data_IF_850824162764
#
_entry.id   IF_850824162764
#
_cell.length_a   1.000
_cell.length_b   1.000
_cell.length_c   1.000
_cell.angle_alpha   90.00
_cell.angle_beta   90.00
_cell.angle_gamma   90.00
#
_symmetry.space_group_name_H-M   'P 1'
#
loop_
_entity.id
_entity.type
_entity.pdbx_description
1 polymer ?
#
# COMPACT_ATOMS: atom_id res chain seq x y z
N UNK A 1 6.46 -28.00 26.01
CA UNK A 1 6.85 -27.36 24.74
C UNK A 1 8.09 -26.46 25.59
N UNK A 2 9.41 -26.69 24.95
CA UNK A 2 10.63 -25.97 25.30
C UNK A 2 10.70 -24.26 24.96
N UNK A 3 10.99 -23.56 25.46
CA UNK A 3 10.88 -22.34 25.08
C UNK A 3 12.48 -21.93 24.13
N UNK A 4 13.41 -22.81 24.07
CA UNK A 4 14.50 -22.71 22.97
C UNK A 4 14.13 -22.66 21.76
N UNK A 5 13.03 -23.69 21.75
CA UNK A 5 12.26 -23.53 19.99
C UNK A 5 12.22 -22.01 19.27
N UNK A 6 11.14 -21.63 20.31
CA UNK A 6 10.71 -20.68 20.15
C UNK A 6 11.77 -18.97 19.71
N UNK A 7 12.69 -19.40 20.15
CA UNK A 7 13.61 -18.05 19.63
C UNK A 7 14.23 -18.66 18.39
N UNK A 8 14.55 -19.40 17.81
CA UNK A 8 15.40 -19.99 16.39
C UNK A 8 14.53 -19.72 15.48
N UNK A 9 12.66 -19.98 15.28
CA UNK A 9 12.17 -19.55 14.79
C UNK A 9 12.27 -18.05 14.33
N UNK A 10 12.28 -17.27 15.28
CA UNK A 10 12.00 -15.99 14.77
C UNK A 10 13.30 -15.23 14.12
N UNK A 11 14.53 -15.51 14.13
CA UNK A 11 15.91 -15.04 13.18
C UNK A 11 15.58 -15.47 12.16
N UNK A 12 15.40 -16.95 11.75
CA UNK A 12 15.24 -16.85 10.11
C UNK A 12 13.99 -16.24 9.35
N UNK A 13 13.30 -15.90 9.97
CA UNK A 13 11.85 -15.28 9.17
C UNK A 13 12.36 -13.92 9.07
N UNK A 14 12.86 -13.13 10.21
CA UNK A 14 13.60 -11.80 9.81
C UNK A 14 14.52 -11.97 8.96
N UNK A 15 15.64 -12.66 8.68
CA UNK A 15 16.91 -12.82 7.80
C UNK A 15 16.04 -12.81 6.11
N UNK A 16 15.07 -13.36 5.92
CA UNK A 16 14.62 -13.78 4.53
C UNK A 16 13.71 -12.26 4.17
N UNK A 17 13.37 -11.72 5.09
CA UNK A 17 12.59 -10.58 4.87
C UNK A 17 13.50 -8.99 4.36
N UNK A 18 14.79 -8.93 5.82
CA UNK A 18 15.97 -8.26 5.10
C UNK A 18 16.54 -8.36 4.04
N UNK A 19 16.31 -9.22 3.20
CA UNK A 19 17.69 -9.29 2.41
C UNK A 19 17.03 -8.80 0.62
N UNK A 20 15.47 -9.08 0.72
CA UNK A 20 14.61 -8.35 -0.63
C UNK A 20 14.66 -6.98 -0.40
N UNK A 21 15.12 -6.31 1.05
CA UNK A 21 15.24 -4.56 0.81
C UNK A 21 16.62 -4.34 -0.02
N UNK A 22 17.46 -5.42 -0.08
CA UNK A 22 18.48 -4.25 -0.62
C UNK A 22 18.79 -4.91 -2.48
N UNK A 23 17.54 -5.39 -2.70
CA UNK A 23 17.58 -5.53 -4.47
C UNK A 23 16.82 -4.92 -5.46
N UNK A 24 15.97 -3.62 -4.73
CA UNK A 24 15.21 -2.86 -6.01
C UNK A 24 15.28 -1.72 -5.43
N UNK A 25 16.74 -1.61 -6.00
CA UNK A 25 17.13 -0.29 -5.65
C UNK A 25 18.15 0.19 -6.91
N UNK A 26 17.56 -0.14 -8.21
CA UNK A 26 18.59 0.61 -9.39
C UNK A 26 17.29 1.32 -10.71
N UNK A 27 16.72 2.14 -10.18
CA UNK A 27 15.63 2.71 -10.95
C UNK A 27 16.01 4.18 -11.01
N UNK A 28 15.92 5.17 -12.01
CA UNK A 28 16.96 6.62 -11.58
C UNK A 28 16.19 7.60 -11.08
N UNK A 29 15.69 7.69 -9.84
CA UNK A 29 14.92 8.70 -9.61
C UNK A 29 16.14 9.52 -8.86
N UNK A 30 16.16 10.65 -9.92
CA UNK A 30 17.05 11.70 -9.19
C UNK A 30 16.10 12.65 -7.88
N UNK A 31 16.19 12.25 -7.16
CA UNK A 31 15.66 12.90 -5.42
C UNK A 31 16.68 14.49 -5.27
N UNK A 32 16.29 15.68 -5.84
CA UNK A 32 16.81 16.58 -5.51
C UNK A 32 17.84 16.80 -3.87
N UNK A 33 18.58 16.66 -3.21
CA UNK A 33 18.86 17.05 -1.91
C UNK A 33 18.32 18.29 -1.44
N UNK A 34 17.69 18.57 -0.26
CA UNK A 34 17.35 19.72 0.17
C UNK A 34 17.46 18.88 1.75
N UNK A 35 18.88 19.52 2.19
CA UNK A 35 19.34 19.33 3.60
C UNK A 35 17.73 19.61 4.91
N UNK A 36 17.62 18.48 5.93
CA UNK A 36 17.21 19.27 6.79
C UNK A 36 18.28 18.24 8.09
N UNK A 37 18.33 18.97 8.88
CA UNK A 37 19.69 18.75 10.00
C UNK A 37 18.54 17.77 11.46
N UNK A 38 19.85 17.16 11.83
CA UNK A 38 19.27 16.36 12.91
C UNK A 38 18.78 17.51 14.09
N UNK A 39 17.91 16.37 14.96
CA UNK A 39 16.88 17.27 15.97
C UNK A 39 18.24 17.62 17.35
N UNK A 40 18.38 18.63 17.73
CA UNK A 40 18.68 19.53 18.96
C UNK A 40 17.81 19.78 20.01
N UNK A 41 17.92 19.07 21.37
CA UNK A 41 16.58 18.99 21.89
C UNK A 41 17.30 19.94 23.41
N UNK A 42 16.74 21.20 23.47
CA UNK A 42 17.31 22.21 24.65
C UNK A 42 16.15 23.06 24.65
N UNK A 43 15.40 22.80 25.93
CA UNK A 43 13.99 23.38 26.35
C UNK A 43 14.43 25.00 26.22
N UNK A 44 13.82 26.28 26.55
CA UNK A 44 12.74 27.06 26.99
C UNK A 44 11.51 27.15 26.62
N UNK A 45 10.16 27.06 27.48
CA UNK A 45 9.02 28.33 27.38
C UNK A 45 9.11 29.32 27.81
N UNK A 46 8.70 30.57 27.37
CA UNK A 46 7.96 31.05 28.30
C UNK A 46 6.52 31.84 27.54
N UNK A 47 5.43 31.98 28.29
CA UNK A 47 4.30 32.27 28.03
C UNK A 47 3.88 33.62 27.70
N UNK A 48 2.85 34.48 27.51
CA UNK A 48 2.50 35.23 26.62
C UNK A 48 2.42 36.04 26.20
N UNK A 49 1.85 36.98 24.93
CA UNK A 49 1.17 38.48 25.00
C UNK A 49 0.38 38.16 24.06
N UNK A 50 -1.10 38.73 24.75
CA UNK A 50 -2.08 38.97 24.16
C UNK A 50 -2.42 40.40 23.15
N UNK A 51 -3.26 40.04 22.25
CA UNK A 51 -4.25 41.30 22.06
C UNK A 51 -5.42 39.92 21.28
N UNK A 52 -6.67 39.86 21.45
CA UNK A 52 -7.62 41.00 21.95
C UNK A 52 -8.20 41.80 21.42
N UNK A 53 -9.13 41.29 20.47
CA UNK A 53 -10.51 42.51 19.54
C UNK A 53 -9.63 42.49 18.24
N UNK A 54 -10.14 42.58 17.10
CA UNK A 54 -11.95 41.53 16.60
C UNK A 54 -12.10 43.49 15.93
N UNK A 55 -12.42 43.43 14.38
CA UNK A 55 -13.69 44.38 13.77
C UNK A 55 -12.55 44.54 12.30
N UNK A 56 -13.55 44.36 11.21
CA UNK A 56 -14.52 44.55 10.85
C UNK A 56 -14.87 43.89 9.21
N UNK A 57 -15.50 43.49 8.48
CA UNK A 57 -16.25 43.91 7.25
C UNK A 57 -15.08 44.71 6.22
N UNK A 58 -14.73 44.24 5.42
CA UNK A 58 -14.58 44.89 4.31
C UNK A 58 -14.97 44.46 3.17
N UNK A 59 -16.27 43.93 3.22
CA UNK A 59 -17.01 43.90 2.24
C UNK A 59 -17.25 45.61 1.51
N UNK A 60 -15.62 45.54 0.56
CA UNK A 60 -16.11 46.83 -0.50
C UNK A 60 -14.99 47.01 -1.71
N UNK A 61 -15.21 46.16 -2.85
CA UNK A 61 -14.70 46.87 -3.82
C UNK A 61 -13.56 46.59 -4.34
N UNK A 62 -13.45 45.86 -5.35
CA UNK A 62 -12.46 45.58 -6.30
C UNK A 62 -12.94 45.31 -7.57
N UNK A 63 -13.09 46.73 -7.67
CA UNK A 63 -12.99 46.83 -9.32
C UNK A 63 -13.54 45.66 -10.69
N UNK A 64 -14.79 46.28 -11.02
CA UNK A 64 -15.39 45.36 -12.72
C UNK A 64 -14.07 45.96 -13.27
N UNK A 65 -13.87 45.18 -14.41
CA UNK A 65 -13.32 45.34 -16.21
C UNK A 65 -13.89 44.59 -16.79
N UNK A 66 -15.46 44.45 -17.18
CA UNK A 66 -15.33 43.88 -18.24
C UNK A 66 -14.54 44.39 -19.31
N UNK A 67 -13.76 42.99 -19.93
CA UNK A 67 -14.17 42.37 -21.46
C UNK A 67 -13.14 41.54 -21.52
N UNK A 68 -13.95 40.11 -21.39
CA UNK A 68 -13.51 38.71 -22.46
C UNK A 68 -14.14 37.83 -21.91
N UNK A 69 -14.64 36.86 -22.32
CA UNK A 69 -15.24 35.63 -22.28
C UNK A 69 -14.24 34.37 -21.97
N UNK A 70 -13.71 34.33 -20.97
CA UNK A 70 -12.70 33.19 -21.32
C UNK A 70 -13.28 31.58 -20.41
N UNK A 71 -13.71 30.86 -21.24
CA UNK A 71 -14.53 29.62 -21.32
C UNK A 71 -13.64 28.61 -20.30
N UNK A 72 -13.13 28.89 -19.48
CA UNK A 72 -11.74 27.86 -18.36
C UNK A 72 -12.57 27.07 -16.93
N UNK A 73 -13.77 27.88 -16.99
CA UNK A 73 -14.53 27.60 -15.97
C UNK A 73 -15.18 26.14 -15.67
N UNK A 74 -15.89 25.93 -17.39
CA UNK A 74 -16.71 24.77 -17.58
C UNK A 74 -15.65 23.82 -17.97
N UNK A 75 -14.37 24.16 -18.76
CA UNK A 75 -13.16 23.23 -19.17
C UNK A 75 -13.04 22.41 -17.58
N UNK A 76 -12.83 23.26 -16.47
CA UNK A 76 -12.10 22.72 -15.27
C UNK A 76 -12.91 21.98 -14.49
N UNK A 77 -14.18 22.11 -14.65
CA UNK A 77 -15.07 21.15 -13.99
C UNK A 77 -15.42 19.77 -14.82
N UNK A 78 -15.12 20.12 -16.01
CA UNK A 78 -15.37 19.11 -16.54
C UNK A 78 -14.44 18.15 -16.52
N UNK A 79 -12.97 18.62 -16.68
CA UNK A 79 -11.86 18.06 -16.33
C UNK A 79 -11.69 17.00 -14.37
N UNK A 80 -12.25 17.71 -13.93
CA UNK A 80 -12.61 16.92 -12.62
C UNK A 80 -13.47 16.16 -12.59
N UNK A 81 -14.71 16.01 -13.44
CA UNK A 81 -15.59 15.40 -13.43
C UNK A 81 -15.10 14.33 -14.05
N UNK A 82 -14.52 13.98 -15.18
CA UNK A 82 -14.17 12.97 -15.70
C UNK A 82 -12.75 12.25 -14.80
N UNK A 83 -11.86 13.06 -14.14
CA UNK A 83 -10.71 12.19 -13.04
C UNK A 83 -11.43 11.47 -12.80
N UNK A 84 -12.45 12.37 -11.82
CA UNK A 84 -12.93 11.40 -10.68
C UNK A 84 -14.01 10.02 -11.12
N UNK A 85 -14.20 9.78 -12.52
CA UNK A 85 -14.89 9.12 -13.11
C UNK A 85 -13.77 8.24 -13.54
N UNK A 86 -12.73 8.55 -13.84
CA UNK A 86 -11.54 7.28 -14.28
C UNK A 86 -11.28 6.72 -12.84
N UNK A 87 -10.82 7.63 -12.02
CA UNK A 87 -9.95 6.94 -10.48
C UNK A 87 -11.56 5.92 -9.87
N UNK A 88 -12.87 6.47 -10.08
CA UNK A 88 -14.05 5.53 -9.39
C UNK A 88 -13.91 4.23 -10.64
N UNK A 89 -13.53 4.29 -11.08
CA UNK A 89 -14.02 2.83 -12.08
C UNK A 89 -12.64 1.64 -11.48
N UNK A 90 -11.34 2.38 -11.98
CA UNK A 90 -9.89 1.84 -11.22
C UNK A 90 -10.03 1.36 -10.14
N UNK A 91 -10.52 2.08 -9.37
CA UNK A 91 -10.87 1.52 -7.71
C UNK A 91 -11.90 0.35 -7.67
N UNK A 92 -12.79 0.23 -8.69
CA UNK A 92 -13.57 -1.26 -8.73
C UNK A 92 -12.58 -2.43 -9.34
N UNK A 93 -11.51 -2.09 -10.16
CA UNK A 93 -10.39 -2.97 -11.03
C UNK A 93 -9.68 -3.15 -9.59
N UNK A 94 -8.96 -2.75 -8.77
CA UNK A 94 -8.24 -2.73 -8.01
C UNK A 94 -8.69 -3.99 -6.63
N UNK A 95 -10.61 -3.33 -6.12
CA UNK A 95 -10.83 -3.99 -5.47
C UNK A 95 -11.36 -5.22 -6.05
N UNK A 96 -11.67 -5.73 -7.22
CA UNK A 96 -12.15 -7.06 -7.45
C UNK A 96 -10.19 -7.86 -7.66
N UNK A 97 -9.42 -6.86 -8.14
CA UNK A 97 -7.97 -7.91 -7.77
C UNK A 97 -7.72 -8.36 -6.14
N UNK A 98 -8.09 -7.50 -5.44
CA UNK A 98 -7.72 -7.67 -3.89
C UNK A 98 -8.96 -8.51 -3.68
N UNK A 99 -9.81 -8.52 -3.93
CA UNK A 99 -10.85 -9.62 -3.50
C UNK A 99 -10.64 -11.14 -4.19
N UNK A 100 -10.17 -11.19 -5.57
CA UNK A 100 -9.89 -12.42 -6.09
C UNK A 100 -8.00 -13.00 -5.28
N UNK A 101 -7.08 -12.35 -4.91
CA UNK A 101 -6.41 -12.36 -4.28
C UNK A 101 -6.49 -13.06 -2.66
N UNK A 102 -7.36 -12.44 -2.34
CA UNK A 102 -7.72 -13.00 -0.94
C UNK A 102 -8.36 -14.28 -0.97
N UNK A 103 -9.43 -14.71 -2.13
CA UNK A 103 -9.77 -15.93 -2.06
C UNK A 103 -8.97 -16.82 -2.88
N UNK A 104 -7.86 -16.73 -3.53
CA UNK A 104 -6.61 -17.74 -3.85
C UNK A 104 -5.64 -18.05 -3.09
N UNK A 105 -5.77 -16.71 -1.71
CA UNK A 105 -4.82 -17.39 -0.38
C UNK A 105 -5.93 -17.86 0.68
N UNK A 106 -6.82 -17.70 0.76
CA UNK A 106 -8.04 -18.43 1.72
C UNK A 106 -8.07 -20.04 1.48
N UNK A 107 -8.31 -20.13 0.38
CA UNK A 107 -7.51 -21.47 -0.30
C UNK A 107 -6.63 -22.20 -0.27
N UNK A 108 -5.45 -21.37 -0.31
CA UNK A 108 -4.31 -22.11 -0.23
C UNK A 108 -4.31 -22.40 1.39
N UNK A 109 -4.67 -21.22 2.52
CA UNK A 109 -4.84 -21.87 3.95
C UNK A 109 -5.31 -23.17 4.15
N UNK A 110 -6.56 -22.98 3.60
CA UNK A 110 -7.66 -24.56 3.78
C UNK A 110 -6.98 -25.71 3.41
N UNK A 111 -5.97 -25.53 2.40
CA UNK A 111 -5.13 -26.82 1.61
C UNK A 111 -4.30 -26.62 2.40
N UNK A 112 -3.33 -25.92 3.31
CA UNK A 112 -2.43 -26.35 4.43
C UNK A 112 -2.74 -26.54 5.32
N UNK A 113 -4.15 -26.45 6.07
CA UNK A 113 -4.74 -27.33 7.08
C UNK A 113 -5.23 -28.38 7.42
N UNK A 114 -5.42 -28.69 5.85
CA UNK A 114 -6.02 -30.19 5.55
C UNK A 114 -4.93 -31.09 5.52
N UNK A 115 -3.60 -30.57 4.40
CA UNK A 115 -2.37 -31.51 4.59
C UNK A 115 -1.70 -31.39 5.96
N UNK A 116 -1.93 -30.62 6.82
CA UNK A 116 -1.09 -30.48 8.01
C UNK A 116 -2.09 -31.47 8.80
N UNK A 117 -3.42 -31.52 8.81
CA UNK A 117 -3.93 -32.66 9.70
C UNK A 117 -3.60 -33.96 9.75
N UNK A 118 -3.79 -34.29 7.91
CA UNK A 118 -3.33 -35.33 7.06
C UNK A 118 -2.01 -36.05 7.88
N UNK A 119 -0.81 -35.56 7.60
CA UNK A 119 -0.15 -35.49 7.95
C UNK A 119 0.40 -36.13 9.34
N UNK A 120 -0.22 -35.28 10.12
CA UNK A 120 -0.15 -35.63 12.06
C UNK A 120 -0.96 -37.15 12.40
N UNK A 121 -2.05 -37.44 11.35
CA UNK A 121 -3.40 -38.62 11.83
C UNK A 121 -1.84 -39.65 11.00
N UNK A 122 -1.34 -39.98 10.14
CA UNK A 122 -0.71 -40.74 9.29
C UNK A 122 0.69 -40.73 9.87
N UNK A 123 1.15 -40.24 10.85
CA UNK A 123 2.82 -40.35 11.41
C UNK A 123 3.55 -40.29 10.88
N UNK A 124 3.40 -39.60 9.58
CA UNK A 124 4.26 -38.61 8.67
C UNK A 124 4.60 -37.76 9.30
N UNK A 125 5.79 -37.73 9.67
CA UNK A 125 6.67 -36.80 10.48
C UNK A 125 7.72 -36.31 8.75
N UNK A 126 6.25 -35.59 8.59
CA UNK A 126 6.47 -34.62 7.51
C UNK A 126 7.31 -33.46 7.85
N UNK A 127 9.26 -33.25 7.42
CA UNK A 127 9.84 -31.90 8.06
C UNK A 127 8.86 -30.74 7.91
N UNK A 128 8.49 -30.73 9.06
CA UNK A 128 7.72 -28.99 8.75
C UNK A 128 8.53 -28.03 7.88
N UNK A 129 9.28 -28.57 7.76
CA UNK A 129 10.58 -27.39 6.82
C UNK A 129 9.96 -27.32 5.78
N UNK A 130 9.84 -28.73 5.41
CA UNK A 130 9.11 -29.13 3.67
C UNK A 130 7.83 -28.74 3.56
N UNK A 131 6.98 -28.57 4.52
CA UNK A 131 5.72 -27.92 4.98
C UNK A 131 5.35 -26.83 4.60
N UNK A 132 6.51 -25.78 5.79
CA UNK A 132 6.28 -24.21 5.34
C UNK A 132 7.19 -23.94 3.68
N UNK A 133 8.25 -24.36 3.76
CA UNK A 133 8.64 -24.17 2.34
C UNK A 133 7.49 -24.35 0.72
N UNK A 134 7.05 -25.34 0.97
CA UNK A 134 5.65 -25.60 0.16
C UNK A 134 4.84 -24.81 0.02
N UNK A 135 4.44 -24.45 1.21
CA UNK A 135 3.05 -23.21 1.18
C UNK A 135 3.60 -21.42 0.79
N UNK A 136 4.87 -21.72 1.52
CA UNK A 136 6.06 -20.03 1.36
C UNK A 136 6.19 -20.11 -0.84
N UNK A 137 6.07 -20.81 -0.94
CA UNK A 137 6.39 -21.01 -2.52
C UNK A 137 4.75 -20.98 -3.38
N UNK A 138 3.99 -21.17 -2.61
CA UNK A 138 2.80 -21.04 -3.35
C UNK A 138 2.06 -19.81 -3.16
N UNK A 139 2.25 -18.95 -1.71
CA UNK A 139 2.07 -18.37 -1.57
C UNK A 139 2.71 -16.87 -2.09
N UNK A 140 3.88 -16.97 -2.40
CA UNK A 140 4.66 -16.46 -3.53
C UNK A 140 4.00 -16.13 -4.95
N UNK A 141 3.81 -17.48 -5.40
CA UNK A 141 3.35 -17.16 -6.42
C UNK A 141 2.04 -16.57 -7.07
N UNK A 142 1.45 -16.43 -5.59
CA UNK A 142 0.00 -15.49 -5.85
C UNK A 142 0.16 -14.31 -5.29
N UNK A 143 0.87 -14.03 -4.94
CA UNK A 143 1.96 -12.47 -4.29
C UNK A 143 2.37 -12.18 -5.91
N UNK A 144 3.07 -12.64 -6.98
CA UNK A 144 3.78 -11.96 -8.04
C UNK A 144 3.15 -12.24 -9.25
N UNK A 145 1.66 -13.27 -9.07
CA UNK A 145 0.54 -12.58 -10.20
C UNK A 145 -0.32 -11.78 -9.98
N UNK A 146 -0.73 -11.49 -8.59
CA UNK A 146 -1.71 -10.09 -7.69
C UNK A 146 -0.14 -8.93 -8.57
N UNK A 147 0.87 -8.74 -8.21
CA UNK A 147 1.56 -7.63 -8.31
C UNK A 147 1.56 -7.12 -9.97
N UNK A 148 2.15 -8.51 -10.38
CA UNK A 148 1.85 -8.23 -12.35
C UNK A 148 0.51 -7.61 -12.75
N UNK A 149 -0.46 -8.12 -12.18
CA UNK A 149 -1.71 -8.02 -12.79
C UNK A 149 -2.29 -6.46 -12.07
N UNK A 150 -1.69 -6.43 -10.67
CA UNK A 150 -1.73 -4.74 -10.18
C UNK A 150 -0.98 -4.10 -10.90
N UNK A 151 0.06 -4.06 -11.69
CA UNK A 151 0.52 -3.00 -12.44
C UNK A 151 0.50 -2.96 -13.65
N UNK A 152 -0.38 -4.17 -14.49
CA UNK A 152 -0.81 -3.83 -15.64
C UNK A 152 -2.13 -2.98 -15.60
N UNK A 153 -3.01 -3.35 -13.92
CA UNK A 153 -4.28 -2.07 -14.65
C UNK A 153 -3.62 -0.64 -13.99
N UNK A 154 -3.06 -0.64 -13.42
CA UNK A 154 -1.86 0.82 -13.16
C UNK A 154 -1.50 1.60 -13.89
N UNK A 155 -0.84 0.76 -14.79
CA UNK A 155 -0.28 1.55 -16.32
C UNK A 155 -1.01 1.91 -17.35
N UNK A 156 -2.51 1.15 -17.15
CA UNK A 156 -3.54 1.28 -17.56
C UNK A 156 -4.37 2.91 -16.83
N UNK A 157 -4.28 2.87 -16.18
CA UNK A 157 -5.06 4.17 -15.27
C UNK A 157 -4.22 5.41 -15.85
N UNK A 158 -2.61 5.29 -15.55
CA UNK A 158 -1.98 6.05 -15.71
C UNK A 158 -2.30 6.73 -17.30
N UNK A 159 -2.42 5.63 -18.43
CA UNK A 159 -2.33 5.94 -19.66
C UNK A 159 -4.06 7.14 -19.54
N UNK A 160 -5.07 6.58 -19.06
CA UNK A 160 -6.28 6.89 -19.10
C UNK A 160 -6.23 8.56 -17.95
N UNK A 161 -5.33 8.53 -17.56
CA UNK A 161 -5.52 9.85 -16.78
C UNK A 161 -4.53 11.04 -17.77
N UNK A 162 -3.35 10.36 -18.38
CA UNK A 162 -2.73 11.03 -19.25
C UNK A 162 -3.46 11.46 -20.57
N UNK A 163 -4.26 11.04 -20.94
CA UNK A 163 -5.53 11.56 -21.91
C UNK A 163 -6.41 12.58 -21.67
N UNK A 164 -6.82 12.69 -20.22
CA UNK A 164 -7.34 14.04 -20.00
C UNK A 164 -6.30 15.10 -19.29
N UNK A 165 -5.39 14.75 -19.79
CA UNK A 165 -4.38 15.85 -19.16
C UNK A 165 -4.08 15.60 -17.63
N UNK A 166 -4.43 14.52 -17.05
CA UNK A 166 -4.07 15.13 -15.55
C UNK A 166 -2.91 14.07 -15.45
N UNK A 167 -2.32 14.52 -14.16
CA UNK A 167 -0.50 14.17 -13.78
C UNK A 167 -0.63 12.61 -12.98
N UNK A 168 0.48 12.01 -12.92
CA UNK A 168 0.77 10.65 -12.59
C UNK A 168 0.12 10.84 -10.91
N UNK A 169 0.53 11.91 -10.05
CA UNK A 169 0.23 11.96 -8.72
C UNK A 169 -1.14 11.77 -8.65
N UNK A 170 -2.07 11.85 -9.62
CA UNK A 170 -3.37 11.47 -9.06
C UNK A 170 -3.30 10.16 -9.05
N UNK A 171 -2.93 9.62 -8.84
CA UNK A 171 -2.55 7.73 -8.96
C UNK A 171 -2.04 7.32 -7.90
N UNK A 172 -1.11 8.13 -7.21
CA UNK A 172 -0.44 7.36 -5.89
C UNK A 172 -1.23 6.94 -4.32
N UNK A 173 -2.29 7.18 -4.73
CA UNK A 173 -3.26 6.64 -3.72
C UNK A 173 -3.36 5.47 -3.91
N UNK A 174 -3.34 5.08 -5.33
CA UNK A 174 -3.97 3.47 -5.44
C UNK A 174 -2.41 2.22 -5.26
N UNK A 175 -1.26 2.94 -5.62
CA UNK A 175 0.20 2.60 -5.27
C UNK A 175 0.12 2.16 -3.66
N UNK A 176 -0.21 3.57 -2.85
CA UNK A 176 0.02 3.63 -1.36
C UNK A 176 -1.12 1.98 -0.75
N UNK A 177 -2.40 2.40 -1.27
CA UNK A 177 -3.59 1.71 -0.79
C UNK A 177 -3.36 -0.04 -1.48
N UNK A 178 -2.30 -0.49 -2.44
CA UNK A 178 -1.55 -1.74 -2.31
C UNK A 178 -0.82 -2.03 -1.69
N UNK A 179 -0.12 -1.39 -1.85
CA UNK A 179 1.51 -2.01 -0.67
C UNK A 179 1.43 -1.78 0.73
N UNK A 180 0.06 -1.09 1.50
CA UNK A 180 -0.96 -1.27 2.58
C UNK A 180 -1.60 -2.32 2.93
N UNK A 181 -1.97 -2.73 1.66
CA UNK A 181 -3.03 -4.19 1.69
C UNK A 181 -1.90 -5.73 1.48
N UNK A 182 -0.96 -5.57 0.79
CA UNK A 182 0.04 -5.98 0.33
C UNK A 182 0.42 -6.44 1.99
N UNK A 183 1.10 -5.51 2.72
CA UNK A 183 1.79 -5.70 3.78
C UNK A 183 0.68 -6.19 4.72
N UNK A 184 -0.69 -5.89 5.25
CA UNK A 184 -1.44 -6.32 5.99
C UNK A 184 -1.35 -7.66 5.95
N UNK A 185 -1.91 -7.89 4.81
CA UNK A 185 -2.14 -9.92 3.98
C UNK A 185 -0.91 -10.34 4.47
N UNK A 186 0.69 -9.96 4.09
CA UNK A 186 1.59 -11.13 4.64
C UNK A 186 1.17 -11.26 6.36
N UNK A 187 1.02 -10.14 6.74
CA UNK A 187 1.20 -10.28 8.54
C UNK A 187 -0.05 -11.43 8.71
N UNK A 188 -1.30 -11.56 8.07
CA UNK A 188 -2.54 -11.96 8.37
C UNK A 188 -2.16 -13.86 8.12
N UNK A 189 -1.57 -13.96 6.88
CA UNK A 189 -1.11 -15.25 6.34
C UNK A 189 0.17 -15.90 7.50
N UNK A 190 1.13 -14.84 7.64
CA UNK A 190 1.77 -15.33 8.88
C UNK A 190 1.33 -15.67 9.89
N UNK A 191 0.17 -15.02 10.59
CA UNK A 191 -0.31 -15.15 12.13
C UNK A 191 -1.29 -16.46 11.81
N UNK A 192 -2.32 -16.85 10.43
CA UNK A 192 -2.77 -18.08 9.99
C UNK A 192 -1.68 -19.16 10.12
N UNK A 193 -0.39 -18.89 9.62
CA UNK A 193 0.28 -20.06 9.66
C UNK A 193 0.84 -20.55 10.80
N UNK A 194 0.73 -19.73 11.48
CA UNK A 194 1.55 -20.08 12.83
C UNK A 194 0.14 -20.88 13.90
N UNK A 195 -0.90 -20.51 13.52
CA UNK A 195 -2.05 -21.36 14.03
C UNK A 195 -2.48 -22.86 13.65
N UNK A 196 -2.16 -22.71 12.22
CA UNK A 196 -1.89 -24.11 12.16
C UNK A 196 -1.32 -25.61 12.66
N UNK A 197 0.22 -24.58 12.84
CA UNK A 197 0.76 -25.89 13.40
C UNK A 197 0.75 -25.77 14.82
N UNK A 198 0.43 -24.94 15.93
CA UNK A 198 0.48 -24.79 16.89
C UNK A 198 -0.65 -25.34 17.87
#
# INVERSE_FOLDING_TARGET
MNNRSLIIFSGIVIGVILILSTYMSTGPYKMTESHTVQRDISRQLPFPSKAVFNQAKVESLTITTEDSPTNDSDKTKGMNTNLETIKAEYRLKFKELQAQTNKDIQALLTQAETDYRAAVTQNEKASLVSFYQRYAKAGQKIEEKTENEFHSIYDQLLTDLAKIGASEEEALEFLEEYETAKDKRKSEILQKAITIVS
#
